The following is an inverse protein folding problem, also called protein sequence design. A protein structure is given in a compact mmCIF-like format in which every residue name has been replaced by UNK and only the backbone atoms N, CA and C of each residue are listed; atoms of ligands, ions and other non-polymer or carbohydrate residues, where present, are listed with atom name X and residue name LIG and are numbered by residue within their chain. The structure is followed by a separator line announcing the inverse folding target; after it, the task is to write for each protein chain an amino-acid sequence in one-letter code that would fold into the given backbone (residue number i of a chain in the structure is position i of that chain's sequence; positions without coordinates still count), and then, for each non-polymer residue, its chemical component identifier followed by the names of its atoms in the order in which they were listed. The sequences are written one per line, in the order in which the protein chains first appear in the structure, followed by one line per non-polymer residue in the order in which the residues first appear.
data_IF_571606590946
#
_entry.id   IF_571606590946
#
_cell.length_a   1.000
_cell.length_b   1.000
_cell.length_c   1.000
_cell.angle_alpha   90.00
_cell.angle_beta   90.00
_cell.angle_gamma   90.00
#
_symmetry.space_group_name_H-M   'P 1'
#
loop_
_entity.id
_entity.type
_entity.pdbx_description
1 polymer ?
#
# COMPACT_ATOMS: atom_id res chain seq x y z
N UNK A 1 15.45 -59.93 35.99
CA UNK A 1 14.44 -59.70 34.70
C UNK A 1 14.26 -58.13 34.41
N UNK A 2 14.71 -58.14 33.03
CA UNK A 2 14.95 -56.64 32.27
C UNK A 2 15.03 -56.73 30.83
N UNK A 3 13.40 -57.27 30.03
CA UNK A 3 13.45 -57.24 28.76
C UNK A 3 14.03 -56.21 27.62
N UNK A 4 15.11 -56.65 26.97
CA UNK A 4 16.02 -56.16 25.62
C UNK A 4 14.57 -55.26 25.29
N UNK A 5 13.97 -54.44 24.80
CA UNK A 5 13.25 -53.99 23.87
C UNK A 5 13.74 -52.63 23.24
N UNK A 6 14.75 -53.11 21.71
CA UNK A 6 15.90 -52.76 20.72
C UNK A 6 15.40 -53.10 19.24
N UNK A 7 14.39 -52.54 19.00
CA UNK A 7 13.41 -52.95 17.74
C UNK A 7 14.61 -51.20 16.79
N UNK A 8 15.24 -51.86 16.33
CA UNK A 8 15.88 -51.03 15.23
C UNK A 8 15.32 -51.95 13.87
N UNK A 9 14.17 -51.85 13.78
CA UNK A 9 13.67 -51.96 12.26
C UNK A 9 13.12 -50.54 11.64
N UNK A 10 13.10 -49.56 11.45
CA UNK A 10 12.27 -48.30 11.26
C UNK A 10 13.63 -47.85 10.69
N UNK A 11 15.04 -47.99 10.18
CA UNK A 11 15.74 -47.01 9.95
C UNK A 11 16.18 -48.12 8.29
N UNK A 12 15.73 -48.86 7.86
CA UNK A 12 16.21 -49.52 6.38
C UNK A 12 15.29 -49.31 5.34
N UNK A 13 14.46 -47.67 5.36
CA UNK A 13 14.21 -47.41 3.45
C UNK A 13 14.21 -46.17 3.30
N UNK A 14 15.95 -45.21 3.58
CA UNK A 14 16.31 -44.09 3.08
C UNK A 14 17.04 -44.32 1.74
N UNK A 15 16.15 -44.91 0.67
CA UNK A 15 17.15 -44.17 -0.36
C UNK A 15 17.36 -42.66 -0.49
N UNK A 16 18.17 -42.85 -0.39
CA UNK A 16 19.00 -41.43 0.04
C UNK A 16 18.99 -40.47 -0.98
N UNK A 17 17.80 -39.36 -1.37
CA UNK A 17 18.26 -38.40 -2.32
C UNK A 17 19.54 -38.45 -2.85
N UNK A 18 20.16 -38.48 -4.09
CA UNK A 18 21.00 -38.01 -4.78
C UNK A 18 21.36 -36.63 -4.56
N UNK A 19 22.85 -36.58 -4.18
CA UNK A 19 22.85 -34.66 -3.95
C UNK A 19 22.83 -34.05 -5.51
N UNK A 20 23.08 -34.87 -6.10
CA UNK A 20 22.95 -33.85 -7.86
C UNK A 20 20.93 -33.99 -7.75
N UNK A 21 20.44 -34.34 -7.50
CA UNK A 21 19.05 -34.49 -7.53
C UNK A 21 18.47 -33.21 -6.63
N UNK A 22 19.13 -32.96 -5.70
CA UNK A 22 18.98 -31.91 -4.79
C UNK A 22 19.84 -30.47 -5.90
N UNK A 23 20.33 -30.74 -5.86
CA UNK A 23 21.05 -29.61 -6.82
C UNK A 23 20.48 -29.39 -7.71
N UNK A 24 20.07 -30.03 -8.42
CA UNK A 24 18.78 -30.22 -10.21
C UNK A 24 18.02 -28.85 -9.66
N UNK A 25 17.06 -29.37 -8.08
CA UNK A 25 16.16 -28.70 -7.96
C UNK A 25 16.40 -26.91 -7.28
N UNK A 26 17.08 -27.22 -6.80
CA UNK A 26 17.77 -25.94 -6.08
C UNK A 26 18.35 -24.60 -7.69
N UNK A 27 18.57 -25.08 -8.28
CA UNK A 27 19.06 -24.26 -9.81
C UNK A 27 17.88 -23.88 -10.21
N UNK A 28 16.79 -25.07 -10.31
CA UNK A 28 15.42 -24.27 -11.09
C UNK A 28 15.01 -23.84 -9.98
N UNK A 29 14.92 -23.59 -8.85
CA UNK A 29 14.45 -22.45 -7.55
C UNK A 29 15.24 -21.18 -7.90
N UNK A 30 16.30 -20.99 -7.82
CA UNK A 30 17.13 -19.81 -8.19
C UNK A 30 16.79 -19.05 -9.69
N UNK A 31 17.06 -19.95 -10.53
CA UNK A 31 15.94 -18.99 -11.86
C UNK A 31 14.64 -18.56 -11.42
N UNK A 32 13.70 -19.57 -10.88
CA UNK A 32 12.19 -18.89 -10.88
C UNK A 32 12.15 -17.62 -9.71
N UNK A 33 13.07 -17.38 -8.45
CA UNK A 33 13.32 -16.64 -7.55
C UNK A 33 13.80 -15.27 -7.89
N UNK A 34 15.19 -15.31 -8.98
CA UNK A 34 15.16 -14.61 -9.86
C UNK A 34 14.23 -13.54 -10.61
N UNK A 35 13.32 -14.20 -11.17
CA UNK A 35 12.27 -13.52 -11.87
C UNK A 35 11.15 -12.69 -11.23
N UNK A 36 10.97 -13.53 -10.27
CA UNK A 36 9.62 -13.57 -9.38
C UNK A 36 9.81 -12.71 -8.00
N UNK A 37 11.14 -12.34 -7.05
CA UNK A 37 11.30 -11.22 -6.01
C UNK A 37 11.20 -9.93 -6.68
N UNK A 38 11.65 -9.47 -8.03
CA UNK A 38 11.55 -8.37 -8.26
C UNK A 38 10.14 -8.02 -8.83
N UNK A 39 8.86 -9.11 -9.53
CA UNK A 39 8.07 -8.83 -9.48
C UNK A 39 7.22 -8.75 -8.50
N UNK A 40 7.14 -9.47 -7.34
CA UNK A 40 6.51 -9.16 -6.10
C UNK A 40 6.51 -8.31 -5.93
N UNK A 41 8.11 -7.69 -5.78
CA UNK A 41 8.11 -6.61 -4.64
C UNK A 41 7.56 -5.40 -5.86
N UNK A 42 7.51 -4.89 -6.61
CA UNK A 42 6.74 -4.36 -7.41
C UNK A 42 5.14 -4.16 -7.20
N UNK A 43 4.48 -5.46 -7.46
CA UNK A 43 2.93 -5.40 -7.04
C UNK A 43 2.86 -5.31 -5.23
N UNK A 44 3.66 -5.60 -4.96
CA UNK A 44 3.99 -5.47 -3.09
C UNK A 44 3.56 -3.37 -2.92
N UNK A 45 4.80 -3.18 -3.74
CA UNK A 45 4.77 -1.26 -3.78
C UNK A 45 3.57 -0.88 -3.94
N UNK A 46 2.85 -0.96 -5.13
CA UNK A 46 1.90 -0.93 -5.96
C UNK A 46 0.94 -1.02 -5.19
N UNK A 47 0.73 -1.88 -4.07
CA UNK A 47 -0.66 -2.11 -3.71
C UNK A 47 -0.94 -1.29 -2.21
N UNK A 48 0.94 -1.23 -1.50
CA UNK A 48 1.35 0.03 -0.87
C UNK A 48 0.91 1.60 -1.15
N UNK A 49 1.52 1.56 -2.04
CA UNK A 49 1.39 3.08 -2.94
C UNK A 49 -0.05 3.61 -3.10
N UNK A 50 -1.06 2.78 -3.74
CA UNK A 50 -2.93 2.57 -3.27
C UNK A 50 -3.72 2.64 -2.41
N UNK A 51 -2.85 2.19 -1.37
CA UNK A 51 -3.79 2.41 0.13
C UNK A 51 -3.18 4.02 0.69
N UNK A 52 -2.24 4.00 0.24
CA UNK A 52 -1.60 5.70 0.73
C UNK A 52 -2.60 6.74 0.27
N UNK A 53 -2.92 6.07 -1.15
CA UNK A 53 -3.61 7.52 -1.87
C UNK A 53 -5.19 7.39 -1.66
N UNK A 54 -5.81 6.41 -1.04
CA UNK A 54 -7.18 5.85 -0.83
C UNK A 54 -7.14 6.56 0.54
N UNK A 55 -6.13 6.15 1.50
CA UNK A 55 -5.75 6.80 2.99
C UNK A 55 -5.93 8.62 3.11
N UNK A 56 -5.69 8.97 1.90
CA UNK A 56 -5.57 10.35 1.44
C UNK A 56 -6.65 10.65 0.94
N UNK A 57 -7.83 10.59 0.57
CA UNK A 57 -8.60 10.65 0.04
C UNK A 57 -10.07 10.00 0.90
N UNK A 58 -9.83 9.53 1.65
CA UNK A 58 -10.53 9.02 3.44
C UNK A 58 -10.32 10.11 3.92
N UNK A 59 -9.13 10.90 4.47
CA UNK A 59 -8.74 12.26 5.11
C UNK A 59 -9.45 13.25 4.46
N UNK A 60 -9.26 13.41 3.02
CA UNK A 60 -10.41 14.50 2.10
C UNK A 60 -11.14 14.65 2.61
N UNK A 61 -12.16 13.37 2.22
CA UNK A 61 -12.97 13.32 2.46
C UNK A 61 -14.33 13.81 4.22
N UNK A 62 -13.05 12.81 5.06
CA UNK A 62 -13.63 13.32 6.43
C UNK A 62 -13.80 14.90 6.70
N UNK A 63 -11.94 15.38 6.18
CA UNK A 63 -12.04 16.94 6.21
C UNK A 63 -13.19 18.06 5.38
N UNK A 64 -13.90 17.69 4.86
CA UNK A 64 -14.94 17.60 3.71
C UNK A 64 -16.06 17.93 5.16
N UNK A 65 -16.59 16.64 5.42
CA UNK A 65 -17.86 16.33 6.64
C UNK A 65 -17.60 17.65 7.71
N UNK A 66 -15.72 17.51 7.90
CA UNK A 66 -15.89 18.21 9.34
C UNK A 66 -15.62 19.73 9.15
N UNK A 67 -15.46 20.46 7.29
CA UNK A 67 -15.13 21.91 7.62
C UNK A 67 -17.14 21.82 7.27
N UNK A 68 -17.85 21.23 6.89
CA UNK A 68 -19.45 21.33 6.51
C UNK A 68 -20.03 21.15 8.33
N UNK A 69 -19.60 20.39 9.12
CA UNK A 69 -19.93 20.61 10.24
C UNK A 69 -19.66 22.16 11.34
N UNK A 70 -18.87 22.32 10.90
CA UNK A 70 -17.90 23.92 11.76
C UNK A 70 -16.61 23.24 12.78
N UNK A 71 -16.81 21.98 12.41
CA UNK A 71 -15.52 21.43 13.52
C UNK A 71 -14.21 21.84 13.19
N UNK A 72 -13.77 22.51 11.70
CA UNK A 72 -12.28 22.54 11.84
C UNK A 72 -12.76 24.24 10.44
N UNK A 73 -11.51 24.69 9.96
CA UNK A 73 -11.33 26.00 9.21
C UNK A 73 -11.55 27.17 9.45
N UNK A 74 -12.26 27.68 10.91
CA UNK A 74 -12.50 29.11 11.34
C UNK A 74 -11.48 29.98 11.39
N UNK A 75 -10.73 29.48 11.15
CA UNK A 75 -9.08 30.31 11.59
C UNK A 75 -8.15 30.63 9.69
N UNK A 76 -8.08 29.51 9.56
CA UNK A 76 -7.73 29.81 7.87
C UNK A 76 -8.14 28.91 7.27
N UNK A 77 -9.01 27.88 6.75
CA UNK A 77 -9.78 27.25 6.00
C UNK A 77 -8.44 25.59 5.87
N UNK A 78 -8.05 25.91 7.45
CA UNK A 78 -7.36 24.43 7.67
C UNK A 78 -8.29 23.32 9.03
N UNK A 79 -8.12 22.30 8.52
CA UNK A 79 -8.42 20.92 9.18
C UNK A 79 -7.01 20.23 9.31
N UNK A 80 -7.12 20.61 10.63
CA UNK A 80 -5.29 20.09 11.65
C UNK A 80 -5.95 18.44 11.70
N UNK A 81 -4.74 17.58 11.95
CA UNK A 81 -4.81 16.20 12.59
C UNK A 81 -5.77 15.74 13.87
N UNK A 82 -5.88 16.69 14.75
CA UNK A 82 -6.50 16.48 16.05
C UNK A 82 -7.97 16.87 15.77
N UNK A 83 -8.62 18.04 14.75
CA UNK A 83 -10.09 17.93 14.57
C UNK A 83 -10.30 16.57 13.49
N UNK A 84 -9.39 16.08 13.04
CA UNK A 84 -9.84 15.49 11.92
C UNK A 84 -10.08 13.79 12.68
N UNK A 85 -9.41 13.47 13.65
CA UNK A 85 -9.85 12.23 14.10
C UNK A 85 -11.28 11.76 14.26
N UNK A 86 -12.03 12.32 14.65
CA UNK A 86 -13.70 12.09 15.30
C UNK A 86 -14.55 12.28 13.60
N UNK A 87 -13.39 12.17 11.99
CA UNK A 87 -13.95 12.15 11.14
C UNK A 87 -13.38 11.32 10.29
N UNK A 88 -12.36 10.66 10.20
CA UNK A 88 -11.49 9.53 9.55
C UNK A 88 -11.55 7.96 10.75
N UNK A 89 -11.92 7.31 10.48
CA UNK A 89 -11.54 5.80 11.01
C UNK A 89 -10.46 5.30 10.36
N UNK A 90 -9.48 4.27 11.49
CA UNK A 90 -8.53 3.58 11.39
C UNK A 90 -7.20 4.01 9.91
N UNK A 91 -7.09 5.70 10.37
CA UNK A 91 -5.94 6.19 9.78
C UNK A 91 -5.21 6.86 11.05
N UNK A 92 -3.92 7.00 11.28
CA UNK A 92 -3.19 7.54 11.98
C UNK A 92 -2.82 8.95 11.29
N UNK A 93 -2.76 9.90 11.80
CA UNK A 93 -2.65 11.55 11.35
C UNK A 93 -1.16 11.87 12.43
N UNK A 94 -0.31 12.31 11.56
CA UNK A 94 1.27 12.66 12.73
C UNK A 94 0.80 14.29 12.01
N UNK A 95 0.73 14.97 13.48
CA UNK A 95 0.77 16.56 13.80
C UNK A 95 0.93 17.44 12.73
N UNK A 96 1.61 17.47 11.28
CA UNK A 96 1.61 18.35 10.39
C UNK A 96 0.94 17.63 9.39
N UNK A 97 0.08 16.31 9.91
CA UNK A 97 -1.34 16.09 8.55
C UNK A 97 -2.02 17.00 8.57
N UNK A 98 -2.57 17.97 7.91
CA UNK A 98 -3.42 18.98 7.36
C UNK A 98 -3.99 18.45 6.04
N UNK A 99 -5.68 19.39 6.34
CA UNK A 99 -6.09 19.78 4.89
C UNK A 99 -6.65 21.18 4.99
N UNK A 100 -6.45 21.45 4.16
CA UNK A 100 -6.50 23.01 3.52
C UNK A 100 -7.42 23.24 2.31
N UNK A 101 -8.47 24.06 2.60
CA UNK A 101 -9.50 24.49 1.20
C UNK A 101 -9.24 25.94 1.23
N UNK A 102 -8.74 26.31 -0.50
CA UNK A 102 -8.55 27.72 -0.97
C UNK A 102 -9.63 28.16 -2.06
N UNK A 103 -11.03 27.79 -1.35
CA UNK A 103 -12.04 28.58 -1.60
C UNK A 103 -12.59 27.77 -3.05
N UNK A 104 -11.47 27.52 -3.70
CA UNK A 104 -11.25 26.70 -5.16
C UNK A 104 -11.34 25.47 -5.21
N UNK A 105 -9.79 24.66 -4.39
CA UNK A 105 -9.66 23.32 -4.21
C UNK A 105 -9.00 23.06 -2.97
N UNK A 106 -8.69 21.71 -2.77
CA UNK A 106 -8.82 21.22 -1.48
C UNK A 106 -7.14 20.49 -1.82
N UNK A 107 -6.46 21.03 -0.56
CA UNK A 107 -5.16 20.89 -0.57
C UNK A 107 -4.91 19.45 0.37
N UNK A 108 -4.22 18.53 0.60
CA UNK A 108 -3.90 17.77 1.50
C UNK A 108 -2.49 17.25 1.41
N UNK A 109 -1.97 18.07 3.31
CA UNK A 109 -0.25 17.45 3.48
C UNK A 109 -0.32 16.36 4.50
N UNK A 110 -0.06 15.35 3.61
CA UNK A 110 0.02 14.25 4.99
C UNK A 110 1.27 13.17 4.34
N UNK A 111 1.71 12.74 5.67
CA UNK A 111 3.30 12.41 6.06
C UNK A 111 3.53 11.14 5.03
N UNK A 112 2.34 10.24 4.91
CA UNK A 112 2.52 8.87 4.08
C UNK A 112 2.70 9.35 2.90
N UNK A 113 2.01 10.50 2.18
CA UNK A 113 2.16 10.66 0.62
C UNK A 113 3.87 10.93 0.23
N UNK A 114 5.12 11.16 0.69
CA UNK A 114 6.08 10.75 1.33
C UNK A 114 7.02 9.29 1.10
N UNK A 115 6.10 8.09 1.57
CA UNK A 115 6.32 6.81 1.60
C UNK A 115 5.89 6.37 -0.05
N UNK A 116 5.62 6.88 -0.54
CA UNK A 116 5.33 6.31 -2.40
C UNK A 116 6.17 6.21 -3.03
N UNK A 117 6.87 4.89 -3.14
CA UNK A 117 7.84 4.72 -4.37
C UNK A 117 7.84 4.47 -5.72
N UNK A 118 6.72 4.25 -6.69
CA UNK A 118 6.01 4.33 -7.83
C UNK A 118 6.43 5.48 -8.49
N UNK A 119 7.23 5.97 -9.74
CA UNK A 119 6.85 7.55 -10.34
C UNK A 119 4.99 7.43 -10.66
N UNK A 120 4.87 6.46 -11.22
CA UNK A 120 3.08 6.09 -11.31
C UNK A 120 2.46 7.19 -10.46
N UNK A 121 2.56 7.31 -9.19
CA UNK A 121 1.91 7.79 -8.45
C UNK A 121 2.55 8.87 -7.51
N UNK A 122 3.84 9.51 -8.07
CA UNK A 122 4.43 10.38 -7.60
C UNK A 122 4.44 11.48 -8.13
N UNK A 123 3.52 11.20 -9.14
CA UNK A 123 3.17 12.72 -10.12
C UNK A 123 2.64 13.26 -9.30
N UNK A 124 3.09 15.02 -9.40
CA UNK A 124 1.95 16.51 -9.04
C UNK A 124 2.85 15.99 -7.01
N UNK A 125 2.75 15.15 -6.58
CA UNK A 125 3.18 15.30 -4.91
C UNK A 125 4.80 15.88 -4.70
N UNK A 126 4.46 16.99 -3.86
CA UNK A 126 5.33 17.85 -4.00
C UNK A 126 5.06 17.93 -2.07
N UNK A 127 6.25 17.83 -1.24
CA UNK A 127 6.21 17.95 0.04
C UNK A 127 5.52 17.41 0.89
N UNK A 128 4.85 15.98 0.71
CA UNK A 128 4.03 15.19 0.92
C UNK A 128 2.57 16.07 1.06
N UNK A 129 2.58 16.78 -0.21
CA UNK A 129 1.01 17.23 -0.58
C UNK A 129 0.44 17.08 -1.87
N UNK A 130 -0.72 17.38 -2.29
CA UNK A 130 -1.34 16.83 -3.25
C UNK A 130 -2.52 17.60 -3.60
N UNK A 131 -3.12 18.28 -4.47
CA UNK A 131 -4.03 18.75 -4.42
C UNK A 131 -5.21 17.94 -4.80
N UNK A 132 -6.92 18.09 -4.51
CA UNK A 132 -7.52 16.77 -4.49
C UNK A 132 -7.78 16.43 -6.48
N UNK A 133 -7.58 17.47 -6.91
CA UNK A 133 -7.52 17.20 -8.11
C UNK A 133 -6.59 16.28 -9.16
N UNK A 134 -5.34 16.18 -8.47
CA UNK A 134 -4.16 15.18 -8.88
C UNK A 134 -4.50 14.15 -8.37
N UNK A 135 -4.56 14.05 -6.99
CA UNK A 135 -4.69 12.81 -6.43
C UNK A 135 -6.14 11.90 -6.79
N UNK A 136 -7.19 12.75 -7.19
CA UNK A 136 -8.10 11.76 -8.44
C UNK A 136 -7.67 11.42 -9.57
N UNK A 137 -6.28 12.12 -10.29
CA UNK A 137 -5.71 11.78 -11.37
C UNK A 137 -5.03 10.55 -10.47
N UNK A 138 -4.01 10.65 -9.76
CA UNK A 138 -3.20 9.57 -9.08
C UNK A 138 -4.89 8.14 -8.46
N UNK A 139 -5.52 8.22 -7.93
CA UNK A 139 -6.36 7.48 -7.48
C UNK A 139 -6.99 6.63 -8.98
N UNK A 140 -7.48 7.64 -9.92
CA UNK A 140 -7.69 6.98 -10.98
C UNK A 140 -6.95 5.77 -11.88
N UNK A 141 -5.65 6.53 -12.09
CA UNK A 141 -4.40 5.36 -12.02
C UNK A 141 -4.20 4.21 -11.22
N UNK A 142 -4.83 4.39 -9.94
CA UNK A 142 -4.47 3.33 -8.87
C UNK A 142 -5.69 2.69 -9.13
N UNK A 143 -7.09 2.80 -9.49
CA UNK A 143 -7.65 1.83 -9.69
C UNK A 143 -7.55 1.28 -11.16
N UNK A 144 -6.52 1.18 -11.82
CA UNK A 144 -6.50 0.78 -13.28
C UNK A 144 -7.73 1.15 -14.01
N UNK A 145 -7.61 1.90 -15.31
CA UNK A 145 -8.42 2.28 -16.19
C UNK A 145 -9.47 1.39 -16.07
N UNK A 146 -10.51 2.11 -16.01
CA UNK A 146 -11.54 0.61 -16.81
C UNK A 146 -11.47 0.82 -18.00
N UNK A 147 -11.46 -0.77 -18.64
CA UNK A 147 -11.26 -1.02 -19.81
C UNK A 147 -11.70 -0.44 -20.32
N UNK A 148 -11.72 0.87 -21.58
CA UNK A 148 -12.73 1.25 -22.18
C UNK A 148 -12.59 0.71 -22.80
N UNK A 149 -14.68 0.04 -23.09
CA UNK A 149 -14.87 -0.93 -23.83
C UNK A 149 -14.23 -0.54 -25.43
N UNK A 150 -14.12 -1.04 -26.33
CA UNK A 150 -13.99 -0.20 -27.74
C UNK A 150 -15.17 0.20 -28.23
N UNK A 151 -14.93 1.54 -28.64
CA UNK A 151 -16.30 2.15 -28.70
C UNK A 151 -16.74 1.20 -30.28
N UNK A 152 -17.85 0.46 -30.15
CA UNK A 152 -18.12 0.11 -31.28
C UNK A 152 -18.71 1.13 -32.42
N UNK A 153 -18.90 0.67 -33.68
CA UNK A 153 -18.22 0.72 -34.62
C UNK A 153 -18.61 2.46 -35.32
#
# INVERSE_FOLDING_TARGET
MFKKWKNNKLLKNEKGLTLVELLAVIVILAIIAAIAVPAIGNIINKSKDRAILAEASNILAGAKIAYIDGACGESDNVCSAEELKDFVDGIELATNDQVEYNEKEWKITYSRLGAIKLDDFKDNITSNTITEANLNKNLTKAGGTPKTNPTTP
#
